data_IF_531872739233
#
_entry.id   IF_531872739233
#
_cell.length_a   1.000
_cell.length_b   1.000
_cell.length_c   1.000
_cell.angle_alpha   90.00
_cell.angle_beta   90.00
_cell.angle_gamma   90.00
#
_symmetry.space_group_name_H-M   'P 1'
#
loop_
_entity.id
_entity.type
_entity.pdbx_description
1 polymer ?
#
# COMPACT_ATOMS: atom_id res chain seq x y z
N UNK A 1 14.90 -25.05 2.84
CA UNK A 1 14.33 -24.34 3.54
C UNK A 1 14.28 -22.96 2.74
N UNK A 2 13.29 -22.76 1.99
CA UNK A 2 13.14 -21.58 1.64
C UNK A 2 12.87 -19.94 1.88
N UNK A 3 13.99 -19.35 2.36
CA UNK A 3 13.91 -18.19 2.97
C UNK A 3 13.69 -17.17 1.91
N UNK A 4 12.71 -15.78 2.25
CA UNK A 4 12.27 -15.07 1.52
C UNK A 4 12.36 -13.61 2.22
N UNK A 5 12.91 -12.66 1.40
CA UNK A 5 13.16 -11.57 1.75
C UNK A 5 12.40 -10.20 1.59
N UNK A 6 11.52 -9.59 2.58
CA UNK A 6 11.41 -8.66 3.13
C UNK A 6 11.19 -6.89 1.81
N UNK A 7 10.57 -7.25 1.19
CA UNK A 7 10.79 -6.34 0.33
C UNK A 7 10.91 -4.69 0.98
N UNK A 8 10.48 -4.69 2.24
CA UNK A 8 10.37 -2.91 2.78
C UNK A 8 11.57 -3.03 3.64
N UNK A 9 12.36 -4.27 4.67
CA UNK A 9 12.82 -3.76 5.57
C UNK A 9 14.36 -5.18 5.23
N UNK A 10 13.95 -6.05 4.10
CA UNK A 10 15.32 -6.22 3.94
C UNK A 10 16.09 -7.77 4.76
N UNK A 11 14.59 -7.70 5.93
CA UNK A 11 15.03 -9.09 6.51
C UNK A 11 14.74 -10.69 6.10
N UNK A 12 15.21 -11.14 5.53
CA UNK A 12 15.08 -12.71 5.29
C UNK A 12 14.32 -13.15 6.32
N UNK A 13 13.58 -14.43 5.99
CA UNK A 13 12.40 -14.70 6.84
C UNK A 13 11.31 -16.02 6.19
N UNK A 14 11.18 -16.64 7.03
CA UNK A 14 10.48 -18.04 6.17
C UNK A 14 9.45 -17.89 5.51
N UNK A 15 8.95 -18.81 4.46
CA UNK A 15 7.33 -18.25 3.59
C UNK A 15 6.41 -18.63 4.56
N UNK A 16 6.35 -19.04 5.90
CA UNK A 16 5.04 -19.07 6.97
C UNK A 16 4.62 -17.75 7.54
N UNK A 17 5.87 -17.13 7.59
CA UNK A 17 5.68 -15.14 8.20
C UNK A 17 5.75 -14.71 6.92
N UNK A 18 5.77 -15.09 5.79
CA UNK A 18 5.69 -14.06 4.63
C UNK A 18 4.16 -13.64 4.37
N UNK A 19 4.00 -12.58 3.88
CA UNK A 19 2.56 -12.04 3.40
C UNK A 19 2.70 -11.48 2.74
N UNK A 20 1.85 -11.21 1.50
CA UNK A 20 1.32 -10.32 0.03
C UNK A 20 1.28 -9.38 0.42
N UNK A 21 1.18 -8.15 -0.42
CA UNK A 21 0.78 -7.06 -0.13
C UNK A 21 -0.33 -7.05 -1.12
N UNK A 22 -1.96 -7.15 -1.07
CA UNK A 22 -2.74 -7.10 -2.12
C UNK A 22 -2.76 -5.74 -2.70
N UNK A 23 -2.19 -5.07 -2.84
CA UNK A 23 -2.04 -3.57 -3.72
C UNK A 23 -1.00 -3.99 -4.60
N UNK A 24 0.24 -4.25 -4.13
CA UNK A 24 1.49 -3.92 -4.65
C UNK A 24 1.98 -5.59 -5.39
N UNK A 25 1.81 -6.83 -4.46
CA UNK A 25 1.97 -7.77 -5.00
C UNK A 25 3.40 -8.11 -3.99
N UNK A 26 3.91 -7.86 -3.73
CA UNK A 26 5.38 -7.59 -2.87
C UNK A 26 5.22 -8.84 -1.56
N UNK A 27 5.97 -9.51 -1.15
CA UNK A 27 6.02 -10.14 0.07
C UNK A 27 7.03 -9.51 1.51
N UNK A 28 6.41 -9.15 2.22
CA UNK A 28 6.11 -8.36 3.50
C UNK A 28 6.30 -9.38 4.95
N UNK A 29 7.64 -8.60 5.94
CA UNK A 29 7.80 -9.60 6.63
C UNK A 29 6.15 -9.02 7.90
N UNK A 30 5.62 -9.97 8.68
CA UNK A 30 4.47 -9.85 9.64
C UNK A 30 4.70 -8.30 10.53
N UNK A 31 6.24 -8.42 10.72
CA UNK A 31 6.22 -6.73 11.25
C UNK A 31 6.14 -5.54 10.70
N UNK A 32 6.22 -5.13 9.25
CA UNK A 32 6.19 -4.41 8.27
C UNK A 32 4.85 -4.53 7.68
N UNK A 33 3.88 -5.79 7.68
CA UNK A 33 2.58 -5.29 7.51
C UNK A 33 1.49 -4.90 8.25
N UNK A 34 0.57 -3.89 7.00
CA UNK A 34 -0.59 -3.35 8.15
C UNK A 34 -1.53 -3.71 7.21
N UNK A 35 -3.03 -3.36 7.99
CA UNK A 35 -3.76 -3.21 7.84
C UNK A 35 -4.83 -2.34 7.16
N UNK A 36 -5.84 -2.40 6.83
CA UNK A 36 -6.63 -0.89 6.52
C UNK A 36 -7.89 -1.42 6.25
N UNK A 37 -8.93 -1.21 7.01
CA UNK A 37 -10.49 -1.42 7.10
C UNK A 37 -10.88 -1.19 5.86
N UNK A 38 -11.66 -2.15 4.60
CA UNK A 38 -12.39 -1.27 3.72
C UNK A 38 -14.30 -2.07 4.22
N UNK A 39 -15.37 -0.79 4.24
CA UNK A 39 -16.22 -0.61 4.54
C UNK A 39 -17.06 -1.09 3.49
N UNK A 40 -17.61 -1.98 3.59
CA UNK A 40 -18.76 -2.45 1.99
C UNK A 40 -20.11 -2.18 2.30
N UNK A 41 -20.73 -0.86 1.91
CA UNK A 41 -22.29 -1.24 1.99
C UNK A 41 -22.72 -2.31 1.31
N UNK A 42 -23.55 -2.94 1.22
CA UNK A 42 -24.72 -3.64 0.39
C UNK A 42 -26.07 -3.98 1.04
N UNK A 43 -27.01 -4.07 -0.35
CA UNK A 43 -28.37 -4.13 0.15
C UNK A 43 -28.55 -5.10 1.09
N UNK A 44 -27.87 -5.75 1.20
CA UNK A 44 -28.32 -7.26 2.63
C UNK A 44 -27.43 -7.08 3.66
N UNK A 45 -26.31 -6.56 3.11
CA UNK A 45 -25.20 -6.50 4.59
C UNK A 45 -23.92 -5.72 4.54
N UNK A 46 -23.58 -5.28 5.62
CA UNK A 46 -22.74 -4.33 5.57
C UNK A 46 -21.61 -5.42 6.13
N UNK A 47 -20.72 -5.05 5.36
CA UNK A 47 -19.35 -6.06 5.92
C UNK A 47 -17.71 -4.89 5.65
N UNK A 48 -17.02 -5.71 6.69
CA UNK A 48 -15.88 -4.49 7.29
C UNK A 48 -14.68 -5.50 6.38
N UNK A 49 -14.10 -5.38 5.58
CA UNK A 49 -13.09 -5.85 4.92
C UNK A 49 -11.54 -5.68 5.34
N UNK A 50 -11.05 -6.29 6.16
CA UNK A 50 -9.50 -6.55 6.61
C UNK A 50 -8.38 -6.63 5.14
N UNK A 51 -8.02 -5.73 4.50
CA UNK A 51 -6.92 -5.97 3.15
C UNK A 51 -5.40 -5.67 3.98
N UNK A 52 -4.75 -6.72 3.36
CA UNK A 52 -3.11 -6.68 3.67
C UNK A 52 -2.14 -6.11 3.21
N UNK A 53 -1.75 -4.60 3.23
CA UNK A 53 -0.98 -3.61 2.62
C UNK A 53 0.65 -3.37 3.42
N UNK A 54 1.56 -3.36 2.63
CA UNK A 54 2.97 -2.74 3.03
C UNK A 54 3.08 -1.52 2.99
N UNK A 55 3.73 -0.48 4.39
CA UNK A 55 3.66 0.76 4.65
C UNK A 55 3.52 1.62 3.68
N UNK A 56 4.28 0.88 2.12
CA UNK A 56 4.48 2.17 1.16
C UNK A 56 3.28 2.18 0.19
N UNK A 57 1.92 1.37 0.38
CA UNK A 57 1.02 1.13 -0.19
C UNK A 57 -0.32 1.66 0.83
N UNK A 58 0.21 1.75 2.13
CA UNK A 58 -1.68 2.41 2.74
C UNK A 58 -1.41 4.07 2.35
N UNK A 59 -3.36 3.71 2.58
CA UNK A 59 -4.25 5.44 2.13
C UNK A 59 -3.30 6.48 2.17
N UNK A 60 -2.75 6.65 3.68
CA UNK A 60 -1.51 7.90 3.91
C UNK A 60 -0.67 8.41 2.62
N UNK A 61 0.45 7.16 2.05
CA UNK A 61 0.82 6.84 1.27
C UNK A 61 0.63 6.98 -0.07
N UNK A 62 -0.32 6.53 0.15
CA UNK A 62 -0.80 6.64 -2.23
C UNK A 62 -1.30 8.24 -1.78
N UNK A 63 -2.14 8.77 -1.26
CA UNK A 63 -2.99 10.10 -1.19
C UNK A 63 -1.95 11.19 -1.18
N UNK A 64 -0.86 11.22 -0.35
CA UNK A 64 0.46 11.94 -0.63
C UNK A 64 1.20 12.09 -1.90
N UNK A 65 1.37 10.98 -2.47
CA UNK A 65 1.73 10.74 -3.88
C UNK A 65 0.90 11.10 -5.20
N UNK A 66 -0.22 11.03 -5.17
CA UNK A 66 -1.63 11.25 -5.86
C UNK A 66 -1.44 13.00 -5.50
N UNK A 67 -1.08 13.59 -4.46
CA UNK A 67 -1.40 15.08 -4.34
C UNK A 67 -0.01 15.34 -4.88
N UNK A 68 1.06 14.97 -4.26
CA UNK A 68 2.58 15.42 -4.86
C UNK A 68 2.38 15.67 -6.83
N UNK A 69 1.74 14.18 -7.79
CA UNK A 69 1.43 14.70 -8.70
C UNK A 69 0.86 15.37 -9.49
N UNK A 70 -0.71 16.00 -8.47
CA UNK A 70 -1.17 17.36 -8.62
C UNK A 70 -0.87 18.39 -8.69
N UNK A 71 0.38 18.60 -7.54
CA UNK A 71 1.06 19.96 -7.31
C UNK A 71 2.05 19.57 -9.09
N UNK A 72 2.50 18.55 -9.13
CA UNK A 72 3.46 19.02 -10.48
C UNK A 72 3.15 19.66 -11.34
N UNK A 73 1.96 18.77 -11.58
CA UNK A 73 0.91 19.11 -13.07
C UNK A 73 0.44 20.65 -13.32
N UNK A 74 0.03 21.03 -11.73
CA UNK A 74 -0.67 21.98 -11.39
C UNK A 74 0.74 23.46 -12.03
N UNK A 75 1.66 23.00 -11.03
CA UNK A 75 2.59 24.31 -11.38
C UNK A 75 3.57 24.14 -12.44
N UNK A 76 3.52 22.61 -13.07
CA UNK A 76 3.75 22.84 -14.51
C UNK A 76 3.20 23.61 -15.57
N UNK A 77 1.58 24.20 -15.70
CA UNK A 77 1.41 24.91 -16.33
C UNK A 77 1.25 26.18 -16.36
N UNK A 78 1.69 26.84 -14.69
CA UNK A 78 2.06 27.77 -14.87
C UNK A 78 3.08 28.19 -15.14
N UNK A 79 4.05 27.54 -15.97
CA UNK A 79 5.10 28.18 -16.61
C UNK A 79 5.60 27.72 -17.78
N UNK A 80 4.17 27.52 -18.43
CA UNK A 80 4.27 27.61 -19.85
C UNK A 80 3.65 28.66 -20.22
N UNK A 81 2.75 29.34 -19.90
CA UNK A 81 2.03 30.29 -20.36
C UNK A 81 2.38 32.14 -19.74
N UNK A 82 4.10 32.01 -19.47
CA UNK A 82 4.64 32.96 -18.66
C UNK A 82 5.95 33.24 -20.25
#
# INVERSE_FOLDING_TARGET
MDTVKCSVCGKEMDFKNARECEICGKTVCLDCLGYFAVYKRSVYRDYENLVPVCPNCKPKAMLSKKLLKIMDEVFREEKEVK
#
